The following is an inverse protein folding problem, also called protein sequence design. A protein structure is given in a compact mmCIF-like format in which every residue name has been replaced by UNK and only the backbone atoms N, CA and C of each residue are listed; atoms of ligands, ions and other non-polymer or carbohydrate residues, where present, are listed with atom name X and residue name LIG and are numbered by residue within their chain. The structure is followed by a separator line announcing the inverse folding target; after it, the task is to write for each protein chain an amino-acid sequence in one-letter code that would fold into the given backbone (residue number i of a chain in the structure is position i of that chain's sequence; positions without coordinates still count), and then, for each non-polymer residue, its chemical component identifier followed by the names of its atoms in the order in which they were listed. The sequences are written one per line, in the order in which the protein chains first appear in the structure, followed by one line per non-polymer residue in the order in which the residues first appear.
data_IF_451829529951
#
_entry.id   IF_451829529951
#
_cell.length_a   1.000
_cell.length_b   1.000
_cell.length_c   1.000
_cell.angle_alpha   90.00
_cell.angle_beta   90.00
_cell.angle_gamma   90.00
#
_symmetry.space_group_name_H-M   'P 1'
#
loop_
_entity.id
_entity.type
_entity.pdbx_description
1 polymer ?
#
# COMPACT_ATOMS: atom_id res chain seq x y z
N UNK A 1 -11.23 -11.49 -15.08
CA UNK A 1 -12.81 -9.91 -14.75
C UNK A 1 -12.09 -8.90 -15.46
N UNK A 2 -12.68 -8.01 -16.22
CA UNK A 2 -12.53 -6.88 -16.11
C UNK A 2 -12.49 -5.63 -15.09
N UNK A 3 -11.80 -4.68 -14.59
CA UNK A 3 -11.96 -3.98 -13.55
C UNK A 3 -12.67 -2.41 -14.19
N UNK A 4 -14.18 -2.07 -13.48
CA UNK A 4 -14.73 -1.27 -13.71
C UNK A 4 -14.12 0.23 -13.41
N UNK A 5 -13.11 0.31 -12.84
CA UNK A 5 -12.44 1.54 -11.95
C UNK A 5 -11.70 1.64 -11.08
N UNK A 6 -10.84 1.78 -10.86
CA UNK A 6 -9.59 2.04 -9.56
C UNK A 6 -9.32 3.45 -9.60
N UNK A 7 -9.04 3.81 -8.06
CA UNK A 7 -8.70 5.11 -7.84
C UNK A 7 -7.62 5.24 -6.96
N UNK A 8 -6.66 5.33 -6.76
CA UNK A 8 -5.90 5.66 -5.62
C UNK A 8 -5.63 7.57 -5.34
N UNK A 9 -5.74 8.31 -4.14
CA UNK A 9 -5.40 9.38 -4.09
C UNK A 9 -4.95 10.05 -2.77
N UNK A 10 -3.91 10.74 -2.69
CA UNK A 10 -3.56 11.36 -1.76
C UNK A 10 -3.86 12.93 -2.19
N UNK A 11 -4.13 13.64 -0.65
CA UNK A 11 -4.26 15.37 -0.34
C UNK A 11 -3.32 15.36 1.03
N UNK A 12 -3.02 16.70 1.12
CA UNK A 12 -2.67 17.14 2.04
C UNK A 12 -2.97 18.69 1.84
N UNK A 13 -2.95 19.16 2.76
CA UNK A 13 -3.30 20.74 3.20
C UNK A 13 -2.95 21.12 4.47
N UNK A 14 -2.13 22.32 4.69
CA UNK A 14 -1.75 23.21 5.39
C UNK A 14 -1.64 24.74 5.14
N UNK A 15 -2.07 25.46 6.43
CA UNK A 15 -1.66 26.93 6.24
C UNK A 15 -1.29 27.36 7.26
N UNK A 16 -0.09 28.56 7.31
CA UNK A 16 0.71 29.05 7.93
C UNK A 16 0.03 30.50 8.45
N UNK A 17 -0.76 30.67 9.65
CA UNK A 17 -1.00 31.88 9.83
C UNK A 17 -0.59 32.71 10.81
N UNK A 18 -0.30 33.89 10.30
CA UNK A 18 -0.06 34.59 11.91
C UNK A 18 -0.74 36.17 11.98
N UNK A 19 -0.75 36.55 13.64
CA UNK A 19 -1.67 38.01 13.48
C UNK A 19 -0.46 39.15 13.15
N UNK A 20 -1.33 40.06 12.84
CA UNK A 20 -0.94 41.25 12.57
C UNK A 20 -1.80 42.34 13.02
N UNK A 21 -1.24 43.74 13.25
CA UNK A 21 -1.87 44.83 14.32
C UNK A 21 -3.26 44.79 13.46
N UNK A 22 -3.32 44.86 11.77
CA UNK A 22 -4.50 45.22 11.24
C UNK A 22 -5.22 44.07 10.72
N UNK A 23 -4.96 42.88 11.10
CA UNK A 23 -5.14 41.43 10.47
C UNK A 23 -4.41 40.29 10.75
N UNK A 24 -4.41 39.50 9.65
CA UNK A 24 -3.73 37.95 9.77
C UNK A 24 -3.11 38.08 8.42
N UNK A 25 -2.26 37.18 8.39
CA UNK A 25 -1.22 36.81 7.24
C UNK A 25 -1.71 35.08 6.91
N UNK A 26 -1.27 34.68 5.93
CA UNK A 26 -1.80 33.15 5.51
C UNK A 26 -1.31 32.90 4.31
N UNK A 27 -0.49 31.53 4.51
CA UNK A 27 0.35 31.36 3.44
C UNK A 27 -0.87 29.45 3.60
N UNK A 28 -0.96 29.34 2.25
CA UNK A 28 -1.80 28.12 2.08
C UNK A 28 -1.02 27.35 1.43
N UNK A 29 -0.59 25.77 1.78
CA UNK A 29 0.11 24.70 1.10
C UNK A 29 -0.64 23.39 0.58
N UNK A 30 -0.93 23.24 -0.35
CA UNK A 30 -1.41 22.27 -0.82
C UNK A 30 -0.49 20.85 -1.81
N UNK A 31 -0.95 19.99 -1.73
CA UNK A 31 -0.51 18.56 -2.48
C UNK A 31 -1.54 17.90 -2.62
N UNK A 32 -1.94 17.64 -3.85
CA UNK A 32 -2.65 16.49 -4.13
C UNK A 32 -1.73 15.47 -5.37
N UNK A 33 -2.13 14.11 -5.23
CA UNK A 33 -1.86 13.32 -5.90
C UNK A 33 -2.84 12.36 -6.69
N UNK A 34 -2.81 12.16 -7.76
CA UNK A 34 -4.46 11.11 -7.93
C UNK A 34 -3.65 9.97 -8.98
N UNK A 35 -4.09 9.02 -8.78
CA UNK A 35 -3.62 7.51 -10.30
C UNK A 35 -5.22 7.00 -9.56
N UNK A 36 -5.64 6.92 -11.95
CA UNK A 36 -6.91 6.54 -12.01
C UNK A 36 -6.64 5.46 -13.27
N UNK A 37 -7.01 4.65 -13.17
CA UNK A 37 -6.54 3.41 -13.86
C UNK A 37 -8.08 2.75 -14.44
N UNK A 38 -7.91 2.67 -16.24
CA UNK A 38 -8.87 1.82 -16.55
C UNK A 38 -8.45 0.17 -15.93
N UNK A 39 -9.76 -0.42 -17.51
CA UNK A 39 -9.43 -2.16 -17.40
C UNK A 39 -8.32 -2.11 -18.53
N UNK A 40 -7.33 -3.40 -17.73
CA UNK A 40 -6.07 -3.92 -18.67
C UNK A 40 -4.86 -4.02 -17.84
N UNK A 41 -3.94 -4.44 -18.49
CA UNK A 41 -2.30 -4.58 -17.73
C UNK A 41 -1.25 -3.46 -18.47
N UNK A 42 -1.88 -2.63 -19.82
CA UNK A 42 -0.86 -1.71 -19.94
C UNK A 42 -0.66 -0.36 -18.94
N UNK A 43 -0.19 0.64 -19.95
CA UNK A 43 0.13 2.07 -18.61
C UNK A 43 -1.55 2.55 -18.98
N UNK A 44 -1.47 3.30 -17.33
CA UNK A 44 -2.97 3.58 -17.32
C UNK A 44 -3.82 2.69 -16.97
N UNK A 45 -3.71 1.88 -16.79
CA UNK A 45 -4.40 0.39 -16.36
C UNK A 45 -4.34 -0.61 -15.36
N UNK A 46 -5.10 -1.25 -15.24
CA UNK A 46 -4.73 -2.07 -13.79
C UNK A 46 -5.82 -3.32 -14.20
N UNK A 47 -5.46 -4.69 -13.87
CA UNK A 47 -6.77 -5.66 -14.12
C UNK A 47 -6.91 -6.42 -12.86
N UNK A 48 -5.83 -6.49 -11.74
CA UNK A 48 -5.85 -6.92 -10.34
C UNK A 48 -6.42 -6.54 -9.19
N UNK A 49 -7.11 -6.42 -8.19
CA UNK A 49 -7.43 -6.12 -7.24
C UNK A 49 -7.38 -6.95 -5.91
N UNK A 50 -6.23 -6.61 -4.49
CA UNK A 50 -6.80 -7.52 -3.66
C UNK A 50 -6.99 -6.52 -2.30
N UNK A 51 -7.99 -6.52 -1.48
CA UNK A 51 -7.93 -6.06 -0.24
C UNK A 51 -8.57 -6.95 0.74
N UNK A 52 -8.03 -6.61 1.98
CA UNK A 52 -8.68 -7.55 3.30
C UNK A 52 -8.17 -6.41 4.23
N UNK A 53 -8.86 -7.22 5.74
CA UNK A 53 -8.39 -6.22 7.08
C UNK A 53 -7.85 -7.67 7.50
N UNK A 54 -6.44 -7.81 8.26
CA UNK A 54 -5.95 -8.57 8.91
C UNK A 54 -5.72 -8.86 9.97
N UNK A 55 -5.30 -9.28 10.69
CA UNK A 55 -4.79 -9.70 12.30
C UNK A 55 -3.75 -10.23 12.82
N UNK A 56 -2.84 -9.91 13.11
CA UNK A 56 -1.67 -10.69 13.48
C UNK A 56 -1.36 -10.62 14.96
N UNK A 57 -1.15 -11.84 15.51
CA UNK A 57 -1.41 -11.83 16.86
C UNK A 57 0.26 -11.28 17.68
N UNK A 58 0.54 -11.61 19.21
CA UNK A 58 1.65 -10.70 19.32
C UNK A 58 3.01 -11.83 18.38
N UNK A 59 4.15 -10.86 17.98
CA UNK A 59 5.06 -10.82 17.73
C UNK A 59 5.01 -12.17 16.06
N UNK A 60 4.16 -11.90 15.80
CA UNK A 60 3.31 -12.82 14.23
C UNK A 60 3.60 -11.60 13.41
N UNK A 61 4.44 -12.83 12.08
CA UNK A 61 4.38 -11.96 10.85
C UNK A 61 3.51 -13.00 9.73
N UNK A 62 3.49 -12.61 8.76
CA UNK A 62 2.94 -13.39 7.55
C UNK A 62 3.53 -12.90 6.07
N UNK A 63 3.44 -13.27 5.15
CA UNK A 63 4.02 -12.94 3.81
C UNK A 63 2.83 -13.04 3.05
N UNK A 64 2.44 -11.82 2.76
CA UNK A 64 1.09 -11.75 1.44
C UNK A 64 2.38 -12.12 0.24
N UNK A 65 1.73 -13.25 -0.40
CA UNK A 65 2.34 -13.58 -1.76
C UNK A 65 2.05 -13.22 -3.00
N UNK A 66 1.69 -11.77 -3.83
CA UNK A 66 1.83 -10.93 -5.06
C UNK A 66 1.76 -12.25 -5.91
N UNK A 67 2.61 -13.38 -5.97
CA UNK A 67 1.96 -13.69 -7.49
C UNK A 67 1.12 -15.36 -6.99
N UNK A 68 0.83 -15.99 -6.39
CA UNK A 68 0.15 -16.87 -5.90
C UNK A 68 -0.89 -17.61 -4.72
N UNK A 69 -0.72 -16.94 -4.14
CA UNK A 69 -1.90 -16.93 -2.79
C UNK A 69 -2.95 -16.22 -2.66
N UNK A 70 -2.96 -14.65 -2.55
CA UNK A 70 -3.82 -14.29 -2.56
C UNK A 70 -5.06 -14.57 -3.76
N UNK A 71 -6.27 -14.15 -2.55
CA UNK A 71 -7.91 -14.73 -3.95
C UNK A 71 -8.29 -13.29 -3.62
N UNK A 72 -9.08 -12.83 -5.13
CA UNK A 72 -10.25 -11.43 -5.07
C UNK A 72 -11.33 -12.26 -4.50
N UNK A 73 -12.36 -10.93 -4.46
CA UNK A 73 -13.42 -11.23 -4.18
C UNK A 73 -14.45 -12.48 -4.46
N UNK A 74 -13.74 -12.73 -5.59
CA UNK A 74 -15.05 -13.79 -6.05
C UNK A 74 -13.96 -15.06 -6.24
N UNK A 75 -12.96 -14.96 -5.57
CA UNK A 75 -12.13 -16.72 -4.98
C UNK A 75 -11.48 -17.03 -6.26
N UNK A 76 -11.06 -16.23 -7.18
CA UNK A 76 -9.94 -16.66 -7.75
C UNK A 76 -8.35 -16.10 -7.49
N UNK A 77 -7.48 -16.37 -7.61
CA UNK A 77 -6.66 -16.85 -7.00
C UNK A 77 -5.84 -15.01 -8.33
N UNK A 78 -5.01 -14.59 -6.83
CA UNK A 78 -4.23 -13.22 -7.78
C UNK A 78 -2.36 -13.51 -8.15
N UNK A 79 -2.74 -13.36 -9.58
CA UNK A 79 -0.85 -13.09 -9.69
C UNK A 79 -0.47 -11.62 -10.32
N UNK A 80 -0.38 -10.87 -9.71
CA UNK A 80 0.36 -9.41 -10.10
C UNK A 80 1.87 -9.21 -10.87
N UNK A 81 1.82 -9.44 -12.16
CA UNK A 81 2.87 -9.35 -12.63
C UNK A 81 3.47 -7.59 -12.12
N UNK A 82 3.11 -6.89 -11.77
CA UNK A 82 3.35 -5.66 -11.22
C UNK A 82 2.01 -4.72 -10.29
N UNK A 83 2.55 -3.91 -9.26
CA UNK A 83 1.75 -2.81 -8.81
C UNK A 83 1.96 -2.18 -8.93
N UNK A 84 0.35 -1.24 -9.02
CA UNK A 84 0.51 0.13 -9.55
C UNK A 84 0.25 1.03 -8.12
N UNK A 85 -0.74 0.19 -7.64
CA UNK A 85 -1.41 1.23 -6.06
C UNK A 85 -0.98 0.26 -5.27
N UNK A 86 -0.45 0.93 -4.36
CA UNK A 86 -0.84 -0.02 -3.05
C UNK A 86 -0.75 1.19 -1.36
N UNK A 87 -2.42 0.79 -0.56
CA UNK A 87 -2.36 1.26 0.85
C UNK A 87 -1.89 0.12 1.62
N UNK A 88 -1.37 0.53 2.66
CA UNK A 88 -1.58 -0.24 4.19
C UNK A 88 -1.69 0.71 5.27
N UNK A 89 -2.71 0.88 6.06
CA UNK A 89 -3.09 1.23 7.30
C UNK A 89 -3.18 0.58 8.69
N UNK A 90 -2.78 0.68 9.41
CA UNK A 90 -2.74 0.53 10.78
C UNK A 90 -4.22 0.67 11.39
N UNK A 91 -4.92 -0.12 12.00
CA UNK A 91 -6.01 0.54 12.62
C UNK A 91 -5.42 1.26 14.24
N UNK A 92 -6.33 2.36 14.59
CA UNK A 92 -5.98 3.68 15.51
C UNK A 92 -5.88 2.71 16.49
N UNK A 93 -6.67 1.42 17.33
CA UNK A 93 -6.32 1.08 18.24
C UNK A 93 -5.53 0.18 18.70
N UNK A 94 -4.73 -0.06 17.80
CA UNK A 94 -3.37 -1.19 17.99
C UNK A 94 -2.53 -0.01 18.87
N UNK A 95 -1.84 -1.04 20.02
CA UNK A 95 -0.89 -0.73 21.00
C UNK A 95 0.59 -0.91 20.31
N UNK A 96 0.73 -1.55 19.31
CA UNK A 96 1.82 -1.53 18.61
C UNK A 96 1.76 -1.73 16.95
N UNK A 97 3.10 -1.19 16.14
CA UNK A 97 3.02 -0.90 15.46
C UNK A 97 2.96 -1.84 14.02
N UNK A 98 2.67 -1.60 12.77
CA UNK A 98 2.27 -2.42 12.26
C UNK A 98 4.45 -2.21 11.16
N UNK A 99 5.00 -3.34 10.64
CA UNK A 99 5.75 -3.44 9.97
C UNK A 99 5.71 -3.89 8.56
N UNK A 100 6.10 -3.16 7.49
CA UNK A 100 5.95 -3.89 6.02
C UNK A 100 7.21 -3.68 5.76
N UNK A 101 7.41 -5.29 5.01
CA UNK A 101 8.76 -5.42 4.00
C UNK A 101 9.64 -6.59 4.84
N UNK A 102 10.91 -6.41 4.44
CA UNK A 102 11.88 -7.19 4.73
C UNK A 102 11.45 -8.68 5.15
N UNK A 103 10.98 -9.13 4.05
CA UNK A 103 10.57 -10.55 3.79
C UNK A 103 12.14 -11.52 3.71
N UNK A 104 12.21 -12.96 4.14
CA UNK A 104 13.39 -13.55 4.50
C UNK A 104 13.76 -14.58 3.33
N UNK A 105 13.40 -14.39 2.54
CA UNK A 105 12.96 -15.25 0.93
C UNK A 105 11.95 -14.45 0.45
N UNK A 106 12.25 -14.67 -1.40
CA UNK A 106 11.78 -14.23 -2.09
C UNK A 106 10.93 -12.62 -2.25
N UNK A 107 11.84 -11.96 -1.23
CA UNK A 107 11.37 -10.47 -0.73
C UNK A 107 10.65 -9.71 -1.90
N UNK A 108 9.64 -8.81 -2.13
CA UNK A 108 9.35 -8.20 -2.95
C UNK A 108 9.92 -6.68 -3.08
N UNK A 109 11.26 -6.83 -3.57
CA UNK A 109 12.43 -5.65 -3.23
C UNK A 109 11.85 -3.95 -4.05
N UNK A 110 11.05 -4.25 -4.68
CA UNK A 110 10.87 -3.19 -6.36
C UNK A 110 10.53 -1.66 -5.48
N UNK A 111 9.61 -1.78 -4.16
CA UNK A 111 9.54 -0.56 -3.36
C UNK A 111 10.08 -0.51 -2.07
N UNK A 112 10.43 -0.91 -1.20
CA UNK A 112 12.03 -0.97 -0.03
C UNK A 112 13.15 -1.52 -0.27
N UNK A 113 13.19 -2.04 -1.24
CA UNK A 113 14.42 -2.78 -1.13
C UNK A 113 14.43 -3.95 -0.42
N UNK A 114 14.59 -5.65 -0.40
CA UNK A 114 14.81 -6.84 -0.16
C UNK A 114 15.27 -6.53 1.43
N UNK A 115 15.79 -5.69 2.74
CA UNK A 115 16.26 -5.64 3.72
C UNK A 115 15.69 -4.37 4.65
N UNK A 116 15.01 -3.19 3.99
CA UNK A 116 14.75 -2.27 4.67
C UNK A 116 12.35 -2.51 5.04
N UNK A 117 12.69 -1.59 6.12
CA UNK A 117 10.77 -1.70 6.36
C UNK A 117 10.21 -0.55 6.44
N UNK A 118 9.23 -0.59 6.43
CA UNK A 118 8.20 0.92 7.16
C UNK A 118 7.32 0.77 7.89
N UNK A 119 7.49 1.50 9.17
CA UNK A 119 7.22 1.23 10.27
C UNK A 119 5.62 1.98 10.41
N UNK A 120 4.54 1.64 10.48
CA UNK A 120 3.41 2.09 10.82
C UNK A 120 2.47 2.46 12.11
N UNK A 121 2.71 3.86 12.70
CA UNK A 121 2.83 3.59 14.41
C UNK A 121 0.92 3.46 14.10
N UNK A 122 0.21 3.20 15.22
CA UNK A 122 -1.46 3.03 15.70
C UNK A 122 -2.06 4.62 14.63
N UNK A 123 -2.93 3.94 14.15
CA UNK A 123 -4.02 5.16 13.15
C UNK A 123 -2.79 5.15 11.78
N UNK A 124 -1.68 5.05 11.66
CA UNK A 124 -0.51 5.49 10.99
C UNK A 124 -0.79 4.73 9.28
N UNK A 125 -1.14 5.51 7.94
CA UNK A 125 -0.77 4.80 6.73
C UNK A 125 -0.22 5.19 5.84
N UNK A 126 0.03 4.11 4.60
CA UNK A 126 1.13 4.54 3.92
C UNK A 126 0.14 4.63 2.43
N UNK A 127 0.56 5.29 1.27
CA UNK A 127 -0.13 4.89 -0.19
C UNK A 127 0.88 5.38 -1.07
N UNK A 128 0.84 4.09 -2.01
CA UNK A 128 1.74 4.36 -2.82
C UNK A 128 1.00 4.12 -3.95
N UNK A 129 1.53 5.01 -5.09
CA UNK A 129 0.73 5.25 -6.53
C UNK A 129 1.60 5.48 -7.45
N UNK A 130 1.56 4.57 -8.40
CA UNK A 130 3.09 4.94 -9.83
C UNK A 130 1.94 5.81 -10.78
N UNK A 131 2.98 6.88 -11.82
CA UNK A 131 1.85 7.57 -12.49
C UNK A 131 1.34 6.93 -14.13
N UNK A 132 0.15 7.39 -14.18
CA UNK A 132 -0.59 6.91 -15.36
C UNK A 132 -0.06 6.60 -16.37
N UNK A 133 1.26 6.97 -16.80
CA UNK A 133 1.96 6.57 -18.00
C UNK A 133 2.56 5.09 -17.75
N UNK A 134 2.84 5.44 -16.11
CA UNK A 134 4.32 4.17 -16.19
C UNK A 134 3.64 2.87 -16.10
N UNK A 135 3.85 1.94 -17.40
CA UNK A 135 3.26 1.01 -17.53
C UNK A 135 4.46 -0.06 -16.65
N UNK A 136 5.43 0.01 -16.21
CA UNK A 136 6.59 -0.73 -15.61
C UNK A 136 6.11 -0.84 -14.43
N UNK A 137 5.57 0.19 -13.17
CA UNK A 137 5.08 -0.04 -12.08
C UNK A 137 6.21 -0.59 -11.41
N UNK A 138 5.74 -1.57 -10.24
CA UNK A 138 6.37 -2.13 -9.21
C UNK A 138 6.50 -3.73 -9.94
N UNK A 139 7.52 -3.68 -10.01
CA UNK A 139 7.64 -5.61 -10.74
C UNK A 139 7.74 -6.46 -9.20
N UNK A 140 6.95 -7.15 -9.93
CA UNK A 140 6.51 -9.03 -9.32
C UNK A 140 7.10 -9.88 -10.02
N UNK A 141 7.98 -10.54 -8.94
CA UNK A 141 8.38 -11.90 -10.35
C UNK A 141 8.04 -12.77 -9.11
N UNK A 142 7.28 -13.58 -9.72
CA UNK A 142 6.50 -15.50 -8.95
C UNK A 142 7.82 -16.20 -8.88
N UNK A 143 7.71 -16.63 -7.16
CA UNK A 143 8.23 -17.72 -6.61
C UNK A 143 9.99 -16.59 -6.16
N UNK A 144 10.27 -15.77 -6.57
CA UNK A 144 11.71 -15.25 -5.93
C UNK A 144 11.42 -13.40 -5.67
N UNK A 145 10.52 -12.93 -6.06
CA UNK A 145 10.29 -11.24 -5.67
C UNK A 145 9.08 -11.21 -5.67
N UNK A 146 8.37 -11.47 -4.32
CA UNK A 146 6.59 -11.64 -4.48
C UNK A 146 6.33 -11.39 -2.98
N UNK A 147 7.21 -11.98 -2.42
CA UNK A 147 6.98 -11.66 -0.99
C UNK A 147 6.95 -10.19 -0.38
N UNK A 148 5.44 -9.69 -0.17
CA UNK A 148 5.77 -8.61 1.32
C UNK A 148 5.39 -9.06 2.48
N UNK A 149 6.31 -8.85 3.65
CA UNK A 149 5.97 -8.79 4.39
C UNK A 149 5.01 -8.14 5.11
N UNK A 150 4.48 -8.78 6.77
CA UNK A 150 3.91 -7.86 7.46
C UNK A 150 4.19 -8.28 8.46
N UNK A 151 4.31 -7.39 9.47
CA UNK A 151 5.02 -8.18 11.11
C UNK A 151 4.10 -7.29 12.36
N UNK A 152 3.93 -8.06 13.31
CA UNK A 152 3.70 -7.19 14.56
C UNK A 152 4.67 -6.49 15.06
N UNK A 153 5.49 -5.44 15.39
CA UNK A 153 6.12 -5.12 16.19
C UNK A 153 6.32 -5.56 17.53
N UNK A 154 5.54 -5.74 18.11
CA UNK A 154 5.19 -6.31 19.51
C UNK A 154 4.87 -7.76 20.20
N UNK A 155 5.45 -8.14 21.07
CA UNK A 155 4.84 -9.31 21.83
C UNK A 155 4.18 -8.95 22.88
N UNK A 156 3.06 -7.98 22.82
CA UNK A 156 2.38 -7.62 24.10
C UNK A 156 0.13 -8.29 23.67
N UNK A 157 0.25 -7.90 22.69
CA UNK A 157 -0.98 -7.55 21.75
C UNK A 157 -0.98 -7.92 20.34
N UNK A 158 -1.98 -7.82 19.84
CA UNK A 158 -2.11 -7.93 18.34
C UNK A 158 -2.30 -6.73 17.89
N UNK A 159 -1.83 -6.29 16.58
CA UNK A 159 -1.84 -5.66 15.75
C UNK A 159 -3.31 -6.12 14.23
N UNK A 160 -3.79 -5.09 13.99
CA UNK A 160 -5.30 -5.04 12.80
C UNK A 160 -4.64 -4.12 11.78
N UNK A 161 -4.54 -4.60 10.51
CA UNK A 161 -4.20 -3.38 9.48
C UNK A 161 -4.76 -3.82 8.99
N UNK A 162 -5.14 -2.19 7.87
CA UNK A 162 -6.08 -3.06 6.01
C UNK A 162 -5.02 -2.39 5.29
N UNK A 163 -5.35 -3.52 3.81
CA UNK A 163 -4.38 -3.36 3.08
C UNK A 163 -5.05 -3.53 1.41
N UNK A 164 -4.75 -2.54 0.59
CA UNK A 164 -5.40 -2.60 -0.59
C UNK A 164 -3.98 -2.59 -1.42
N UNK A 165 -4.22 -3.28 -2.05
CA UNK A 165 -3.37 -3.74 -3.65
C UNK A 165 -4.11 -3.62 -4.76
N UNK A 166 -3.40 -2.63 -5.28
CA UNK A 166 -3.74 -2.72 -7.18
C UNK A 166 -2.78 -2.74 -8.44
N UNK A 167 -3.01 -3.56 -9.43
CA UNK A 167 -1.59 -4.02 -10.02
C UNK A 167 -2.22 -4.42 -11.49
N UNK A 168 -1.49 -5.38 -12.37
CA UNK A 168 -1.80 -5.84 -13.45
C UNK A 168 -1.14 -7.12 -13.48
N UNK A 169 -1.49 -7.95 -14.38
CA UNK A 169 -1.05 -9.35 -14.57
C UNK A 169 -0.67 -9.32 -15.48
N UNK A 170 0.17 -8.75 -16.35
CA UNK A 170 1.32 -8.27 -17.07
C UNK A 170 1.67 -7.13 -17.39
#
# INVERSE_FOLDING_TARGET
MPLSGTLLAVSAFAELTTALDLGTARAPHSLSRKLSLGSGTGAGKADRVFSDRRTLAASATEDLDLAGSLVDAFGATITFARIKGIIVAAADANANNVVVGNATSNAWATLLGATSTLTLRPGAFVAVGTGVADATGYAVTAGTGDLLKIANSGAGTSVTYDVHIIGASA
#
